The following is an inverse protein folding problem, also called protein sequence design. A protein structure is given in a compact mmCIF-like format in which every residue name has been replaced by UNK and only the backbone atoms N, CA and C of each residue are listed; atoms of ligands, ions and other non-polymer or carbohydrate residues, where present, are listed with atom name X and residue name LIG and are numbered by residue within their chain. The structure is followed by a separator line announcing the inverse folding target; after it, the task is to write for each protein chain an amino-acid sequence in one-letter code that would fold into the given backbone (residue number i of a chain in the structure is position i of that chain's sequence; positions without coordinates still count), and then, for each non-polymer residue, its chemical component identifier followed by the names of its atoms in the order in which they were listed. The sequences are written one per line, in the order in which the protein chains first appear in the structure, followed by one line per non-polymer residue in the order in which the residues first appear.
data_IF_511585867400
#
_entry.id   IF_511585867400
#
_cell.length_a   1.000
_cell.length_b   1.000
_cell.length_c   1.000
_cell.angle_alpha   90.00
_cell.angle_beta   90.00
_cell.angle_gamma   90.00
#
_symmetry.space_group_name_H-M   'P 1'
#
loop_
_entity.id
_entity.type
_entity.pdbx_description
1 polymer ?
#
# COMPACT_ATOMS: atom_id res chain seq x y z
N UNK A 1 -24.68 -46.66 -25.41
CA UNK A 1 -24.72 -45.34 -24.48
C UNK A 1 -24.62 -45.65 -23.25
N UNK A 2 -22.79 -45.91 -22.65
CA UNK A 2 -22.85 -45.87 -21.31
C UNK A 2 -22.84 -44.87 -20.04
N UNK A 3 -23.95 -45.20 -19.03
CA UNK A 3 -24.28 -44.30 -18.27
C UNK A 3 -23.04 -44.22 -17.02
N UNK A 4 -22.46 -43.12 -17.08
CA UNK A 4 -21.34 -42.65 -16.37
C UNK A 4 -22.48 -42.27 -14.97
N UNK A 5 -22.21 -42.89 -13.51
CA UNK A 5 -22.27 -42.45 -12.42
C UNK A 5 -21.47 -41.95 -11.97
N UNK A 6 -22.16 -40.39 -11.66
CA UNK A 6 -20.59 -39.88 -10.33
C UNK A 6 -20.27 -40.44 -8.84
N UNK A 7 -19.29 -40.22 -9.04
CA UNK A 7 -18.86 -41.36 -7.30
C UNK A 7 -19.55 -40.40 -6.29
N UNK A 8 -20.02 -41.37 -5.19
CA UNK A 8 -20.91 -40.60 -3.90
C UNK A 8 -19.72 -40.34 -3.41
N UNK A 9 -20.01 -38.85 -2.69
CA UNK A 9 -19.09 -38.09 -1.84
C UNK A 9 -18.80 -38.63 -0.49
N UNK A 10 -17.46 -38.80 -0.14
CA UNK A 10 -17.14 -39.55 0.95
C UNK A 10 -17.48 -39.03 2.67
N UNK A 11 -17.77 -40.04 3.42
CA UNK A 11 -18.69 -39.64 4.87
C UNK A 11 -17.81 -38.12 5.35
N UNK A 12 -16.37 -37.80 4.98
CA UNK A 12 -15.53 -36.87 5.23
C UNK A 12 -15.92 -35.29 4.61
N UNK A 13 -16.18 -35.78 3.32
CA UNK A 13 -16.44 -34.94 2.58
C UNK A 13 -17.93 -34.01 2.66
N UNK A 14 -18.86 -35.07 2.82
CA UNK A 14 -20.39 -34.64 3.63
C UNK A 14 -19.93 -33.64 4.72
N UNK A 15 -19.52 -33.92 5.89
CA UNK A 15 -19.48 -32.77 6.70
C UNK A 15 -18.40 -32.04 6.57
N UNK A 16 -18.03 -31.41 5.83
CA UNK A 16 -16.95 -30.38 4.82
C UNK A 16 -18.03 -29.56 4.69
N UNK A 17 -18.83 -29.99 3.72
CA UNK A 17 -19.91 -28.99 2.84
C UNK A 17 -20.78 -28.44 3.42
N UNK A 18 -20.93 -29.48 5.01
CA UNK A 18 -22.17 -28.75 5.65
C UNK A 18 -21.14 -27.66 6.63
N UNK A 19 -20.56 -28.07 7.33
CA UNK A 19 -19.11 -27.00 8.08
C UNK A 19 -19.39 -25.36 7.03
N UNK A 20 -18.67 -25.96 5.59
CA UNK A 20 -18.41 -24.65 4.84
C UNK A 20 -19.89 -23.90 4.42
N UNK A 21 -21.27 -24.38 4.25
CA UNK A 21 -22.53 -23.53 4.08
C UNK A 21 -22.64 -23.30 5.53
N UNK A 22 -22.37 -23.59 6.66
CA UNK A 22 -22.96 -22.75 7.83
C UNK A 22 -22.12 -22.13 8.21
N UNK A 23 -21.13 -21.32 7.93
CA UNK A 23 -19.91 -20.57 7.87
C UNK A 23 -20.10 -19.54 7.09
N UNK A 24 -20.60 -19.77 5.49
CA UNK A 24 -21.15 -18.78 4.61
C UNK A 24 -22.67 -18.20 4.91
N UNK A 25 -23.56 -18.63 5.92
CA UNK A 25 -24.53 -18.37 6.64
C UNK A 25 -24.27 -17.48 7.80
N UNK A 26 -22.99 -17.48 8.45
CA UNK A 26 -22.81 -16.75 9.38
C UNK A 26 -22.19 -15.34 8.97
N UNK A 27 -21.32 -15.51 7.77
CA UNK A 27 -21.04 -14.46 7.37
C UNK A 27 -21.89 -14.18 6.43
N UNK A 28 -23.25 -14.33 5.91
CA UNK A 28 -24.35 -13.70 5.86
C UNK A 28 -25.18 -13.10 6.79
N UNK A 29 -24.77 -13.34 8.15
CA UNK A 29 -26.26 -12.23 8.74
C UNK A 29 -25.01 -11.73 9.48
N UNK A 30 -23.77 -11.60 9.47
CA UNK A 30 -22.89 -10.79 10.26
C UNK A 30 -22.81 -9.07 9.35
N UNK A 31 -23.43 -9.42 7.88
CA UNK A 31 -23.11 -8.17 7.18
C UNK A 31 -24.44 -7.50 6.96
N UNK A 32 -25.65 -7.84 8.13
CA UNK A 32 -26.63 -6.92 8.06
C UNK A 32 -26.61 -5.83 8.88
N UNK A 33 -26.00 -6.41 10.14
CA UNK A 33 -26.12 -5.45 11.69
C UNK A 33 -25.19 -4.35 11.52
N UNK A 34 -24.36 -4.26 10.24
CA UNK A 34 -23.37 -3.27 10.13
C UNK A 34 -23.68 -1.93 9.17
N UNK A 35 -25.09 -2.29 8.62
CA UNK A 35 -25.73 -0.79 7.69
C UNK A 35 -25.51 0.36 8.41
N UNK A 36 -24.68 1.35 8.25
CA UNK A 36 -24.48 2.30 8.82
C UNK A 36 -25.78 3.29 9.19
N UNK A 37 -26.06 3.52 10.05
CA UNK A 37 -26.78 4.15 10.66
C UNK A 37 -26.52 5.77 10.21
N UNK A 38 -27.25 6.77 9.39
CA UNK A 38 -26.98 8.15 9.27
C UNK A 38 -27.05 9.00 9.91
N UNK A 39 -25.79 9.54 10.81
CA UNK A 39 -25.74 10.55 11.47
C UNK A 39 -26.49 11.49 11.15
N UNK A 40 -27.10 12.36 11.88
CA UNK A 40 -27.59 13.51 11.47
C UNK A 40 -26.02 14.56 11.47
N UNK A 41 -25.91 15.56 10.44
CA UNK A 41 -25.25 16.62 10.73
C UNK A 41 -25.46 17.64 10.96
N UNK A 42 -25.49 17.55 12.51
CA UNK A 42 -25.89 19.28 12.71
C UNK A 42 -24.56 20.10 11.75
N UNK A 43 -25.35 21.38 11.43
CA UNK A 43 -24.92 22.85 11.33
C UNK A 43 -23.52 23.51 11.77
N UNK A 44 -22.26 23.17 10.71
CA UNK A 44 -21.29 24.37 11.52
C UNK A 44 -21.76 25.48 11.80
N UNK A 45 -21.09 25.82 12.99
CA UNK A 45 -21.70 27.05 13.20
C UNK A 45 -20.55 28.57 12.75
N UNK A 46 -21.27 29.61 12.03
CA UNK A 46 -20.36 30.55 11.48
C UNK A 46 -19.75 31.55 12.09
N UNK A 47 -18.12 31.33 12.26
CA UNK A 47 -17.63 32.26 13.17
C UNK A 47 -17.18 33.42 12.30
N UNK A 48 -16.82 34.28 13.03
CA UNK A 48 -16.70 35.73 12.53
C UNK A 48 -15.16 36.09 11.56
N UNK A 49 -15.61 37.08 10.91
CA UNK A 49 -15.21 38.11 9.86
C UNK A 49 -13.63 38.15 10.79
N UNK A 50 -12.07 38.00 10.52
CA UNK A 50 -11.04 38.73 10.83
C UNK A 50 -9.96 39.44 9.65
N UNK A 51 -10.62 40.85 9.08
CA UNK A 51 -9.65 41.25 9.02
C UNK A 51 -8.82 41.70 9.46
N UNK A 52 -7.61 42.47 8.48
CA UNK A 52 -6.34 42.66 8.81
C UNK A 52 -5.03 41.83 9.70
N UNK A 53 -3.90 42.23 8.80
CA UNK A 53 -3.29 42.69 8.50
C UNK A 53 -2.12 42.95 7.22
N UNK A 54 -2.05 43.83 6.49
CA UNK A 54 -1.22 43.85 5.45
C UNK A 54 -0.11 44.86 6.08
N UNK A 55 1.03 43.87 5.72
CA UNK A 55 2.62 44.20 6.27
C UNK A 55 3.17 44.79 4.98
N UNK A 56 3.06 45.27 4.25
CA UNK A 56 3.94 46.19 3.17
C UNK A 56 5.54 45.97 3.65
N UNK A 57 5.95 45.49 2.41
CA UNK A 57 7.74 45.59 2.88
C UNK A 57 8.29 45.88 1.46
N UNK A 58 9.08 46.85 1.85
CA UNK A 58 9.79 47.55 0.51
C UNK A 58 10.70 47.04 -0.30
N UNK A 59 10.50 47.16 -1.53
CA UNK A 59 11.40 46.76 -2.36
C UNK A 59 13.02 47.32 -2.46
N UNK A 60 13.68 46.39 -2.67
CA UNK A 60 15.08 47.17 -3.53
C UNK A 60 15.93 45.37 -3.99
N UNK A 61 15.69 45.61 -5.12
CA UNK A 61 17.33 44.63 -5.13
C UNK A 61 17.30 44.98 -7.20
N UNK A 62 18.43 45.63 -7.26
CA UNK A 62 19.28 45.59 -8.27
C UNK A 62 18.87 45.15 -9.80
N UNK A 63 18.35 45.41 -10.63
CA UNK A 63 18.38 44.54 -12.07
C UNK A 63 19.90 44.43 -12.54
N UNK A 64 20.36 43.71 -12.43
CA UNK A 64 20.92 43.08 -13.75
C UNK A 64 20.82 41.90 -14.77
N UNK A 65 20.59 42.62 -16.03
CA UNK A 65 20.32 42.20 -17.08
C UNK A 65 21.43 41.64 -17.80
N UNK A 66 22.02 40.16 -17.35
CA UNK A 66 23.09 39.67 -18.23
C UNK A 66 22.52 38.62 -19.13
N UNK A 67 22.08 39.26 -19.93
CA UNK A 67 22.29 38.75 -21.86
C UNK A 67 22.74 37.20 -21.81
N UNK A 68 21.84 36.65 -21.47
CA UNK A 68 22.57 34.80 -22.24
C UNK A 68 21.50 34.49 -23.00
N UNK A 69 21.84 34.78 -24.96
CA UNK A 69 21.38 33.94 -25.43
C UNK A 69 22.05 32.13 -25.52
N UNK A 70 21.09 31.80 -25.34
CA UNK A 70 21.41 30.06 -25.86
C UNK A 70 20.05 29.87 -26.15
N UNK A 71 19.98 29.79 -27.73
CA UNK A 71 19.05 29.55 -28.87
C UNK A 71 19.55 27.65 -28.50
N UNK A 72 19.62 26.67 -27.78
CA UNK A 72 19.61 25.48 -27.60
C UNK A 72 18.01 24.78 -27.62
N UNK A 73 18.12 24.32 -28.89
CA UNK A 73 16.64 23.62 -30.14
C UNK A 73 17.24 22.37 -29.58
N UNK A 74 16.70 22.21 -28.29
CA UNK A 74 16.92 20.98 -27.91
C UNK A 74 15.62 20.31 -27.62
N UNK A 75 14.89 19.68 -29.37
CA UNK A 75 13.82 19.30 -29.30
C UNK A 75 13.68 17.84 -28.28
N UNK A 76 13.57 17.58 -27.21
CA UNK A 76 13.37 16.90 -26.08
C UNK A 76 11.87 16.22 -25.81
N UNK A 77 11.49 15.54 -26.95
CA UNK A 77 9.95 14.57 -27.23
C UNK A 77 10.12 13.68 -27.13
N UNK A 78 10.98 13.49 -25.49
CA UNK A 78 11.03 11.83 -24.68
C UNK A 78 10.44 12.36 -23.47
N UNK A 79 8.87 12.54 -24.15
CA UNK A 79 7.47 12.39 -23.41
C UNK A 79 7.98 11.50 -22.34
N UNK A 80 8.22 11.01 -21.11
CA UNK A 80 8.27 9.78 -20.82
C UNK A 80 7.15 9.32 -19.91
N UNK A 81 6.50 8.62 -20.75
CA UNK A 81 5.26 7.52 -20.03
C UNK A 81 5.86 6.79 -19.87
N UNK A 82 5.38 6.72 -18.33
CA UNK A 82 5.49 5.24 -16.78
C UNK A 82 4.44 4.95 -17.39
N UNK A 83 5.10 3.15 -17.21
CA UNK A 83 4.12 1.87 -17.87
C UNK A 83 3.79 1.29 -15.75
N UNK A 84 2.86 1.52 -15.57
CA UNK A 84 2.20 0.32 -14.50
C UNK A 84 3.05 -1.08 -14.75
N UNK A 85 2.50 -1.95 -13.59
CA UNK A 85 2.59 -3.53 -13.54
C UNK A 85 1.54 -4.04 -14.79
N UNK A 86 0.16 -3.01 -14.27
CA UNK A 86 -0.88 -3.26 -15.36
C UNK A 86 -1.10 -3.09 -16.60
N UNK A 87 0.01 -2.78 -17.05
CA UNK A 87 -0.45 -1.99 -18.14
C UNK A 87 -0.35 -0.52 -18.71
N UNK A 88 -1.30 0.13 -17.54
CA UNK A 88 -1.56 1.23 -18.20
C UNK A 88 -0.32 2.16 -18.27
N UNK A 89 -0.49 3.13 -18.95
CA UNK A 89 0.42 3.81 -19.25
C UNK A 89 -0.10 5.19 -18.54
N UNK A 90 1.00 6.12 -17.99
CA UNK A 90 0.53 7.63 -17.19
C UNK A 90 1.36 8.65 -17.90
N UNK A 91 1.39 9.69 -18.34
CA UNK A 91 2.10 10.83 -18.94
C UNK A 91 2.36 11.19 -17.64
N UNK A 92 3.49 11.43 -16.68
CA UNK A 92 4.25 11.80 -15.65
C UNK A 92 5.78 11.43 -15.84
N UNK A 93 6.84 12.50 -15.91
CA UNK A 93 7.81 11.68 -15.73
C UNK A 93 8.56 11.33 -14.18
N UNK A 94 9.65 10.71 -13.85
CA UNK A 94 10.13 10.44 -12.87
C UNK A 94 10.23 11.20 -11.87
N UNK A 95 10.61 12.70 -12.10
CA UNK A 95 11.16 13.29 -11.26
C UNK A 95 9.91 13.64 -10.88
N UNK A 96 8.31 14.09 -11.33
CA UNK A 96 7.09 14.43 -11.18
C UNK A 96 6.05 13.86 -9.89
N UNK A 97 6.68 12.10 -10.67
CA UNK A 97 6.07 11.54 -9.36
C UNK A 97 7.01 11.28 -8.39
N UNK A 98 8.00 11.17 -7.76
CA UNK A 98 8.81 11.33 -7.28
C UNK A 98 8.54 12.88 -6.22
N UNK A 99 8.14 13.72 -6.67
CA UNK A 99 7.67 15.20 -6.04
C UNK A 99 6.42 15.07 -5.56
N UNK A 100 5.40 13.93 -6.38
CA UNK A 100 4.15 13.76 -5.54
C UNK A 100 4.30 12.66 -4.59
N UNK A 101 5.03 11.76 -4.73
CA UNK A 101 5.06 11.16 -3.59
C UNK A 101 5.83 11.80 -1.71
N UNK A 102 6.76 12.11 -2.75
CA UNK A 102 6.93 13.26 -1.60
C UNK A 102 6.45 14.19 -0.35
N UNK A 103 5.49 14.89 -0.79
CA UNK A 103 4.19 15.70 -1.08
C UNK A 103 3.21 14.65 0.41
N UNK A 104 3.16 13.77 -0.77
CA UNK A 104 2.04 12.84 -0.26
C UNK A 104 2.49 12.24 1.39
N UNK A 105 4.33 12.08 1.61
CA UNK A 105 4.65 11.67 2.12
C UNK A 105 5.09 12.96 3.89
N UNK A 106 4.86 13.89 3.56
CA UNK A 106 5.08 14.85 4.03
C UNK A 106 4.77 15.19 5.45
N UNK A 107 5.57 15.58 6.48
CA UNK A 107 5.01 16.00 7.70
C UNK A 107 4.59 16.98 7.80
N UNK A 108 3.55 18.12 8.03
CA UNK A 108 3.39 19.51 7.76
C UNK A 108 4.22 20.07 9.08
N UNK A 109 4.11 21.11 9.13
CA UNK A 109 4.41 22.02 10.59
C UNK A 109 3.67 21.71 11.49
N UNK A 110 2.53 21.62 11.65
CA UNK A 110 1.10 20.83 12.36
C UNK A 110 1.61 19.54 13.06
N UNK A 111 2.53 18.69 12.63
CA UNK A 111 2.90 17.44 12.90
C UNK A 111 2.10 16.56 12.26
N UNK A 112 0.83 16.78 11.71
CA UNK A 112 0.02 16.13 10.69
C UNK A 112 0.54 15.68 9.57
N UNK A 113 0.62 14.55 9.06
CA UNK A 113 1.01 13.52 8.03
C UNK A 113 -0.12 13.42 7.21
N UNK A 114 -0.41 12.61 6.14
CA UNK A 114 -1.02 11.94 5.04
C UNK A 114 -1.49 10.69 5.28
N UNK A 115 -0.47 10.13 5.75
CA UNK A 115 0.07 8.79 6.10
C UNK A 115 0.96 8.23 7.28
N UNK A 116 0.52 6.94 7.70
CA UNK A 116 1.07 6.90 9.04
C UNK A 116 2.81 7.17 9.45
N UNK A 117 3.07 7.45 10.22
CA UNK A 117 4.93 8.09 10.80
C UNK A 117 5.75 6.78 10.82
N UNK A 118 5.33 5.69 10.44
CA UNK A 118 5.79 4.74 9.82
C UNK A 118 6.21 4.71 8.03
N UNK A 119 5.34 4.99 7.61
CA UNK A 119 5.24 5.33 6.41
C UNK A 119 6.12 6.40 5.65
N UNK A 120 5.86 7.13 6.55
CA UNK A 120 7.20 8.64 6.24
C UNK A 120 8.90 8.28 6.60
N UNK A 121 8.68 7.33 7.76
CA UNK A 121 9.97 7.36 8.17
C UNK A 121 10.97 5.91 6.41
N UNK A 122 10.13 5.36 6.06
CA UNK A 122 10.26 4.33 5.16
C UNK A 122 10.02 5.24 3.86
N UNK A 123 9.60 6.30 3.65
CA UNK A 123 9.71 6.72 2.76
C UNK A 123 11.55 7.65 2.74
N UNK A 124 11.59 8.55 3.63
CA UNK A 124 13.02 8.95 4.07
C UNK A 124 14.06 7.86 4.10
N UNK A 125 13.56 6.52 4.67
CA UNK A 125 15.05 5.94 4.44
C UNK A 125 15.11 5.33 2.73
N UNK A 126 14.41 5.68 1.79
CA UNK A 126 14.50 5.51 0.52
C UNK A 126 14.71 3.83 -0.01
N UNK A 127 15.87 3.69 -0.86
CA UNK A 127 16.10 2.07 -1.50
C UNK A 127 14.48 1.93 -1.77
N UNK A 128 14.06 0.27 -1.85
CA UNK A 128 13.48 -0.63 -2.21
C UNK A 128 11.59 -0.45 -1.57
N UNK A 129 11.94 0.19 -0.51
CA UNK A 129 10.89 0.81 -0.05
C UNK A 129 10.13 1.91 -0.34
N UNK A 130 10.83 2.86 -0.65
CA UNK A 130 10.78 4.23 -1.41
C UNK A 130 9.93 3.62 -2.85
N UNK A 131 11.00 2.61 -3.57
CA UNK A 131 10.59 2.53 -4.77
C UNK A 131 8.66 1.60 -5.06
N UNK A 132 8.31 0.97 -3.53
CA UNK A 132 7.25 0.09 -3.77
C UNK A 132 6.38 1.24 -3.46
N UNK A 133 6.28 2.24 -2.86
CA UNK A 133 5.21 3.33 -2.67
C UNK A 133 5.29 4.28 -3.86
N UNK A 134 6.38 4.31 -4.10
CA UNK A 134 6.14 5.31 -5.41
C UNK A 134 5.22 4.62 -6.90
N UNK A 135 5.77 3.37 -6.77
CA UNK A 135 4.57 2.13 -7.75
C UNK A 135 3.57 2.28 -7.46
N UNK A 136 3.39 2.44 -5.93
CA UNK A 136 1.74 2.76 -5.53
C UNK A 136 1.03 3.44 -5.63
N UNK A 137 1.75 4.87 -5.65
CA UNK A 137 1.22 6.06 -6.11
C UNK A 137 0.99 6.04 -7.55
N UNK A 138 1.76 5.29 -8.90
CA UNK A 138 1.91 5.29 -10.06
C UNK A 138 0.28 4.37 -10.13
N UNK A 139 0.23 3.74 -9.42
CA UNK A 139 -0.87 2.84 -9.48
C UNK A 139 -2.33 3.83 -10.06
N UNK A 140 -2.22 4.67 -8.28
CA UNK A 140 -3.41 5.04 -8.16
C UNK A 140 -3.48 5.95 -9.27
N UNK A 141 -2.45 6.77 -9.59
CA UNK A 141 -2.28 7.98 -10.54
C UNK A 141 -3.04 6.95 -12.33
N UNK A 142 -2.35 5.90 -12.61
CA UNK A 142 -3.28 5.47 -13.70
C UNK A 142 -4.28 5.38 -13.58
N UNK A 143 -5.18 4.86 -12.18
CA UNK A 143 -6.50 4.74 -12.02
C UNK A 143 -7.81 5.59 -12.32
N UNK A 144 -7.21 6.76 -11.12
CA UNK A 144 -7.55 7.86 -11.70
C UNK A 144 -7.87 9.07 -12.14
N UNK A 145 -6.38 9.34 -12.99
CA UNK A 145 -5.65 10.29 -13.63
C UNK A 145 -5.04 11.12 -12.47
N UNK A 146 -4.62 12.10 -13.11
CA UNK A 146 -3.43 13.78 -12.80
C UNK A 146 -4.10 14.62 -12.53
N UNK A 147 -5.63 14.76 -12.57
CA UNK A 147 -6.26 15.68 -12.58
C UNK A 147 -6.73 16.17 -11.27
N UNK A 148 -6.84 17.87 -10.88
CA UNK A 148 -6.71 18.47 -9.47
C UNK A 148 -7.57 18.24 -8.85
N UNK A 149 -8.23 17.46 -9.38
CA UNK A 149 -10.26 16.67 -8.67
C UNK A 149 -9.95 15.50 -8.65
N UNK A 150 -9.15 14.86 -8.92
CA UNK A 150 -8.95 13.39 -8.49
C UNK A 150 -8.25 13.25 -7.16
N UNK A 151 -6.84 14.31 -6.66
CA UNK A 151 -6.28 14.46 -5.71
C UNK A 151 -7.10 13.87 -4.34
N UNK A 152 -7.65 14.03 -4.09
CA UNK A 152 -8.55 13.49 -2.68
C UNK A 152 -8.59 12.19 -3.19
N UNK A 153 -9.29 11.88 -4.05
CA UNK A 153 -9.36 10.17 -4.80
C UNK A 153 -7.60 9.39 -4.61
N UNK A 154 -7.02 9.86 -5.07
CA UNK A 154 -5.66 9.65 -5.18
C UNK A 154 -5.33 9.01 -3.97
N UNK A 155 -5.07 10.38 -2.82
CA UNK A 155 -4.47 10.22 -1.48
C UNK A 155 -5.12 9.39 -0.75
N UNK A 156 -6.80 8.78 -0.72
CA UNK A 156 -7.28 8.32 0.30
C UNK A 156 -7.04 6.23 -0.73
N UNK A 157 -6.63 6.11 -1.41
CA UNK A 157 -6.31 4.84 -2.53
C UNK A 157 -4.97 5.03 -1.98
N UNK A 158 -3.85 5.41 -2.26
CA UNK A 158 -2.74 5.75 -2.25
C UNK A 158 -2.82 5.21 -0.08
N UNK A 159 -3.43 6.18 0.58
CA UNK A 159 -3.25 5.42 2.02
C UNK A 159 -3.67 4.05 2.44
N UNK A 160 -4.82 3.78 1.54
CA UNK A 160 -5.18 2.39 1.37
C UNK A 160 -3.93 1.22 1.31
N UNK A 161 -3.43 1.81 -0.14
CA UNK A 161 -2.52 0.76 -0.60
C UNK A 161 -1.11 0.87 0.26
N UNK A 162 -0.82 2.03 1.13
CA UNK A 162 0.55 1.82 1.95
C UNK A 162 0.01 1.07 3.20
N UNK A 163 -0.87 0.83 3.36
CA UNK A 163 -1.37 -0.35 4.70
C UNK A 163 -1.46 -1.57 3.96
N UNK A 164 -2.03 -1.64 2.78
CA UNK A 164 -2.21 -3.16 2.62
C UNK A 164 -0.36 -3.81 2.27
N UNK A 165 0.43 -2.71 1.75
CA UNK A 165 2.05 -2.77 1.51
C UNK A 165 2.24 -3.50 2.46
N UNK A 166 2.07 -2.34 3.18
CA UNK A 166 2.61 -2.44 4.96
C UNK A 166 2.07 -4.31 5.46
N UNK A 167 1.19 -4.63 5.59
CA UNK A 167 0.56 -5.58 6.06
C UNK A 167 1.04 -6.88 5.33
N UNK A 168 1.48 -6.22 3.83
CA UNK A 168 2.09 -7.66 3.19
C UNK A 168 3.79 -7.95 3.67
N UNK A 169 4.12 -6.64 3.67
CA UNK A 169 5.57 -6.76 4.10
C UNK A 169 5.82 -7.79 5.03
N UNK A 170 5.14 -7.00 6.40
CA UNK A 170 5.23 -7.46 7.72
C UNK A 170 4.54 -9.59 7.79
N UNK A 171 3.68 -9.59 6.90
CA UNK A 171 3.66 -10.94 6.33
C UNK A 171 4.42 -11.82 5.75
N UNK A 172 5.48 -11.14 4.80
CA UNK A 172 6.35 -11.44 4.20
C UNK A 172 7.81 -11.93 5.08
N UNK A 173 8.02 -10.72 5.74
CA UNK A 173 9.14 -10.46 7.09
C UNK A 173 8.12 -11.76 8.22
N UNK A 174 7.81 -11.86 8.32
CA UNK A 174 7.15 -12.99 9.47
C UNK A 174 7.32 -14.23 8.48
N UNK A 175 7.02 -14.41 7.15
CA UNK A 175 7.45 -16.03 6.75
C UNK A 175 9.03 -16.13 6.47
N UNK A 176 9.55 -15.08 5.84
CA UNK A 176 10.97 -15.22 5.73
C UNK A 176 11.38 -15.36 7.40
N UNK A 177 11.67 -14.73 8.15
CA UNK A 177 11.56 -14.42 9.42
C UNK A 177 11.33 -15.77 10.05
N UNK A 178 10.72 -16.65 9.77
CA UNK A 178 10.40 -18.04 10.37
C UNK A 178 9.62 -17.75 11.46
N UNK A 179 8.80 -16.90 11.68
CA UNK A 179 7.39 -17.23 12.47
C UNK A 179 6.91 -18.80 12.12
N UNK A 180 7.12 -19.61 11.19
CA UNK A 180 6.92 -21.00 11.19
C UNK A 180 7.94 -21.71 11.98
N UNK A 181 7.53 -22.44 12.78
CA UNK A 181 8.03 -23.48 13.44
C UNK A 181 9.29 -23.17 13.79
N UNK A 182 9.39 -22.37 14.51
CA UNK A 182 11.25 -22.37 14.87
C UNK A 182 11.27 -23.40 16.20
N UNK A 183 12.84 -23.58 16.08
CA UNK A 183 12.45 -25.40 17.15
C UNK A 183 11.89 -25.28 18.70
N UNK A 184 11.74 -23.76 19.24
CA UNK A 184 10.64 -23.40 20.16
C UNK A 184 10.00 -23.53 20.40
N UNK A 185 9.30 -23.04 19.07
CA UNK A 185 7.62 -23.21 18.95
C UNK A 185 7.25 -24.62 18.70
N UNK A 186 8.15 -25.65 18.22
CA UNK A 186 7.88 -26.76 17.46
C UNK A 186 8.00 -28.01 18.90
N UNK A 187 8.72 -27.04 19.94
CA UNK A 187 8.69 -27.66 21.21
C UNK A 187 7.40 -27.47 22.25
N UNK A 188 7.13 -26.14 21.74
CA UNK A 188 6.07 -25.73 22.84
C UNK A 188 4.79 -26.41 22.00
N UNK A 189 4.79 -26.71 21.00
CA UNK A 189 3.32 -27.08 20.34
C UNK A 189 3.06 -28.53 20.55
N UNK A 190 4.01 -29.44 20.98
CA UNK A 190 3.80 -30.50 21.38
C UNK A 190 3.75 -31.80 20.34
N UNK A 191 3.23 -31.09 19.27
CA UNK A 191 3.22 -32.41 17.86
C UNK A 191 4.39 -32.89 17.32
N UNK A 192 5.38 -32.60 18.24
CA UNK A 192 6.75 -32.64 17.40
C UNK A 192 7.76 -33.18 18.44
N UNK A 193 7.91 -34.61 18.31
CA UNK A 193 9.18 -35.12 19.13
C UNK A 193 10.67 -34.17 18.79
N UNK A 194 11.58 -34.39 19.80
CA UNK A 194 12.76 -33.42 19.91
C UNK A 194 13.65 -34.53 19.20
N UNK A 195 13.32 -35.61 18.02
CA UNK A 195 14.26 -35.94 17.18
C UNK A 195 13.62 -35.47 15.63
N UNK A 196 12.46 -35.10 15.79
CA UNK A 196 11.85 -35.06 14.42
C UNK A 196 12.35 -33.26 14.19
N UNK A 197 11.95 -32.59 15.49
CA UNK A 197 13.05 -31.09 15.19
C UNK A 197 14.22 -31.14 14.92
N UNK A 198 14.97 -31.78 15.25
CA UNK A 198 16.19 -32.25 15.37
C UNK A 198 16.63 -32.46 14.04
N UNK A 199 15.71 -33.63 13.19
CA UNK A 199 16.06 -33.74 11.98
C UNK A 199 15.59 -32.69 10.73
N UNK A 200 14.51 -32.22 10.88
CA UNK A 200 13.98 -30.92 10.28
C UNK A 200 15.00 -29.66 10.57
N UNK A 201 15.64 -29.12 11.92
CA UNK A 201 16.32 -28.09 11.94
C UNK A 201 17.51 -28.55 11.22
N UNK A 202 18.24 -30.10 11.08
CA UNK A 202 19.12 -30.50 10.06
C UNK A 202 19.11 -30.10 9.06
N UNK A 203 17.91 -30.74 8.49
CA UNK A 203 17.16 -30.41 6.78
C UNK A 203 17.39 -29.08 6.49
N UNK A 204 17.27 -28.17 6.99
CA UNK A 204 16.90 -26.63 7.27
C UNK A 204 18.19 -26.06 6.51
N UNK A 205 19.48 -26.29 7.92
CA UNK A 205 20.88 -25.74 7.68
C UNK A 205 21.22 -25.97 6.21
N UNK A 206 21.03 -27.29 5.74
CA UNK A 206 21.79 -28.60 4.88
C UNK A 206 21.25 -27.81 3.67
N UNK A 207 20.08 -26.96 3.25
CA UNK A 207 19.34 -27.02 1.95
C UNK A 207 18.79 -25.54 2.37
N UNK A 208 19.55 -24.48 2.85
CA UNK A 208 19.38 -23.02 3.05
C UNK A 208 18.23 -23.01 1.43
N UNK A 209 18.28 -23.09 0.34
CA UNK A 209 18.14 -22.19 -0.59
C UNK A 209 16.95 -23.33 -1.05
N UNK A 210 16.36 -23.96 -0.28
CA UNK A 210 15.12 -25.08 -0.71
C UNK A 210 13.83 -24.07 0.54
N UNK A 211 14.12 -23.28 1.26
CA UNK A 211 13.49 -22.40 2.24
C UNK A 211 13.07 -21.49 1.62
N UNK A 212 13.94 -20.54 0.31
CA UNK A 212 13.85 -19.32 -0.27
C UNK A 212 12.96 -19.72 -1.53
N UNK A 213 11.75 -19.63 -1.78
CA UNK A 213 10.96 -19.52 -3.14
C UNK A 213 10.34 -17.78 -3.23
#
# INVERSE_FOLDING_TARGET
MSSFSPPTPSPNEAALLQRIQELESQVKQGNEANKPTKADSKKPLTGPDRRDSVAEHPSDHDAHQDDCGSDDDSESEDDEFMTTPGGKTVAISADALRMRARRMCEVKPSGRSHVDAEIVSEYKSGGSKREVLEMALLECLAKHGTSRNAYKRIRAEFQTKCRLIKERMESKESEVNGKWLTAEAMKKSAQYTAKEIKAITSYCRKFPESLVR
#
